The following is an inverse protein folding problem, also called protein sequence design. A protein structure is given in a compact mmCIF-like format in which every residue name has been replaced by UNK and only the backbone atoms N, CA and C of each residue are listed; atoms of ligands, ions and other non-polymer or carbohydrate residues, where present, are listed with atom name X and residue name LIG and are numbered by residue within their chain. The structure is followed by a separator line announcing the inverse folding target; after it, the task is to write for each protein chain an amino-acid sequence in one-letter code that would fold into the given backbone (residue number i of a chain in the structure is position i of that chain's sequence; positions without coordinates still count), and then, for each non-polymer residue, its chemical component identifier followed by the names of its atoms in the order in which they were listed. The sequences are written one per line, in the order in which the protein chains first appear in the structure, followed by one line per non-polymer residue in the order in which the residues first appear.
data_IF_972792069379
#
_entry.id   IF_972792069379
#
_cell.length_a   1.000
_cell.length_b   1.000
_cell.length_c   1.000
_cell.angle_alpha   90.00
_cell.angle_beta   90.00
_cell.angle_gamma   90.00
#
_symmetry.space_group_name_H-M   'P 1'
#
loop_
_entity.id
_entity.type
_entity.pdbx_description
1 polymer ?
#
# COMPACT_ATOMS: atom_id res chain seq x y z
N UNK A 1 21.81 -11.91 1.27
CA UNK A 1 21.66 -10.56 2.10
C UNK A 1 20.28 -10.12 1.14
N UNK A 2 19.39 -9.72 1.80
CA UNK A 2 18.66 -9.80 0.97
C UNK A 2 17.47 -8.16 1.76
N UNK A 3 17.74 -7.45 0.81
CA UNK A 3 17.42 -6.37 1.22
C UNK A 3 16.04 -5.97 0.38
N UNK A 4 15.75 -7.00 -0.67
CA UNK A 4 14.57 -7.15 -1.60
C UNK A 4 13.36 -7.38 -0.65
N UNK A 5 12.40 -6.54 -1.77
CA UNK A 5 11.01 -6.99 -0.92
C UNK A 5 10.31 -8.10 -1.36
N UNK A 6 9.79 -9.09 -0.21
CA UNK A 6 8.77 -10.29 -0.07
C UNK A 6 7.16 -9.61 -0.82
N UNK A 7 7.10 -9.47 -2.18
CA UNK A 7 5.46 -8.80 -2.18
C UNK A 7 4.34 -9.68 -2.00
N UNK A 8 4.00 -11.14 -1.53
CA UNK A 8 3.69 -12.08 -0.77
C UNK A 8 3.64 -11.32 0.47
N UNK A 9 4.60 -10.86 1.11
CA UNK A 9 4.50 -10.66 2.83
C UNK A 9 3.83 -9.02 3.13
N UNK A 10 4.05 -8.50 1.95
CA UNK A 10 3.62 -6.83 1.48
C UNK A 10 2.23 -7.30 1.59
N UNK A 11 1.93 -7.60 0.84
CA UNK A 11 -0.10 -8.02 0.40
C UNK A 11 -0.46 -8.30 1.76
N UNK A 12 0.03 -9.48 2.31
CA UNK A 12 -0.87 -10.34 3.73
C UNK A 12 -0.60 -9.14 4.72
N UNK A 13 0.72 -8.34 4.97
CA UNK A 13 0.77 -7.00 5.83
C UNK A 13 -0.45 -5.77 5.31
N UNK A 14 -1.24 -5.70 4.41
CA UNK A 14 -1.94 -5.28 3.83
C UNK A 14 -3.26 -5.81 4.30
N UNK A 15 -3.47 -6.71 4.00
CA UNK A 15 -4.77 -7.77 4.35
C UNK A 15 -5.15 -7.41 5.91
N UNK A 16 -4.22 -7.40 6.74
CA UNK A 16 -4.65 -7.09 8.55
C UNK A 16 -4.50 -5.90 8.90
N UNK A 17 -4.32 -4.75 7.79
CA UNK A 17 -4.51 -3.03 8.01
C UNK A 17 -6.14 -2.96 8.50
N UNK A 18 -6.17 -2.41 9.67
CA UNK A 18 -7.42 -1.68 9.81
C UNK A 18 -7.76 -0.24 9.54
N UNK A 19 -8.70 -0.50 8.27
CA UNK A 19 -9.22 1.02 7.54
C UNK A 19 -10.12 1.30 8.83
N UNK A 20 -10.26 0.86 9.59
CA UNK A 20 -11.76 1.87 10.93
C UNK A 20 -12.91 1.15 10.09
N UNK A 21 -14.06 2.17 11.02
CA UNK A 21 -15.71 2.22 10.71
C UNK A 21 -16.11 2.59 10.02
N UNK A 22 -15.34 3.95 9.73
CA UNK A 22 -16.34 4.64 8.62
C UNK A 22 -16.51 3.78 7.25
N UNK A 23 -15.87 3.25 6.79
CA UNK A 23 -16.06 2.34 5.40
C UNK A 23 -16.80 1.01 6.04
N UNK A 24 -18.21 0.85 4.74
CA UNK A 24 -18.55 -0.72 4.91
C UNK A 24 -17.72 -1.87 4.33
N UNK A 25 -17.98 -2.97 4.23
CA UNK A 25 -17.07 -4.09 4.02
C UNK A 25 -17.00 -3.97 2.40
N UNK A 26 -18.23 -3.51 1.51
CA UNK A 26 -17.67 -3.55 -0.08
C UNK A 26 -16.65 -2.31 -0.21
N UNK A 27 -16.68 -1.34 0.49
CA UNK A 27 -16.07 -0.03 0.26
C UNK A 27 -14.34 -0.44 0.69
N UNK A 28 -13.99 -1.09 2.08
CA UNK A 28 -12.92 -2.02 2.58
C UNK A 28 -12.40 -2.54 1.18
N UNK A 29 -13.46 -3.97 0.89
CA UNK A 29 -12.64 -4.59 -0.21
C UNK A 29 -12.30 -3.76 -1.43
N UNK A 30 -12.51 -3.02 -1.67
CA UNK A 30 -12.07 -2.03 -2.70
C UNK A 30 -11.03 -1.13 -2.66
N UNK A 31 -10.87 -0.60 -1.31
CA UNK A 31 -9.52 0.00 -1.18
C UNK A 31 -8.54 -1.25 -0.34
N UNK A 32 -8.95 -2.44 -0.37
CA UNK A 32 -7.88 -3.59 -0.13
C UNK A 32 -7.53 -4.13 -1.55
N UNK A 33 -8.50 -4.31 -2.37
CA UNK A 33 -7.94 -4.52 -3.77
C UNK A 33 -7.50 -4.01 -4.43
N UNK A 34 -7.41 -2.49 -4.73
CA UNK A 34 -6.70 -1.41 -5.24
C UNK A 34 -5.59 -1.46 -4.64
N UNK A 35 -5.00 -1.25 -3.80
CA UNK A 35 -3.63 -1.69 -3.18
C UNK A 35 -2.94 -2.97 -3.69
N UNK A 36 -3.58 -3.61 -3.47
CA UNK A 36 -3.12 -4.93 -4.24
C UNK A 36 -2.65 -4.52 -5.07
N UNK A 37 -3.45 -4.60 -5.94
CA UNK A 37 -3.24 -4.33 -7.30
C UNK A 37 -2.31 -3.02 -7.87
N UNK A 38 -2.02 -2.28 -6.89
CA UNK A 38 -0.88 -1.62 -7.08
C UNK A 38 0.66 -2.03 -6.63
N UNK A 39 0.29 -2.84 -5.76
CA UNK A 39 1.74 -3.56 -5.36
C UNK A 39 1.34 -4.68 -6.35
N UNK A 40 1.01 -5.33 -7.07
CA UNK A 40 1.41 -6.52 -7.78
C UNK A 40 1.81 -5.73 -9.41
N UNK A 41 1.35 -4.46 -9.70
CA UNK A 41 1.99 -3.88 -10.90
C UNK A 41 3.53 -3.75 -10.77
N UNK A 42 3.81 -3.57 -9.20
CA UNK A 42 5.67 -3.32 -9.50
C UNK A 42 6.27 -4.56 -9.73
N UNK A 43 7.78 -4.44 -9.96
CA UNK A 43 8.48 -5.92 -10.16
C UNK A 43 8.67 -6.34 -9.15
N UNK A 44 8.94 -7.80 -9.19
CA UNK A 44 9.40 -8.58 -8.44
C UNK A 44 10.15 -8.72 -7.22
N UNK A 45 10.81 -7.80 -7.62
CA UNK A 45 12.42 -7.93 -6.48
C UNK A 45 12.81 -6.32 -6.61
N UNK A 46 12.48 -5.58 -5.57
CA UNK A 46 13.17 -4.15 -5.78
C UNK A 46 13.75 -3.87 -4.38
N UNK A 47 14.57 -2.86 -4.15
CA UNK A 47 15.35 -2.37 -3.28
C UNK A 47 14.45 -2.26 -2.42
N UNK A 48 14.78 -1.54 -1.39
CA UNK A 48 13.93 -0.71 -0.19
C UNK A 48 13.63 0.39 -0.47
N UNK A 49 14.73 0.55 -1.02
CA UNK A 49 14.32 2.56 -1.43
C UNK A 49 13.34 2.38 -3.06
N UNK A 50 13.70 1.81 -3.76
CA UNK A 50 13.19 1.63 -4.77
C UNK A 50 11.32 1.89 -4.33
N UNK A 51 11.54 0.30 -3.73
CA UNK A 51 9.27 0.52 -3.35
C UNK A 51 9.15 1.63 -2.58
N UNK A 52 9.88 1.83 -1.52
CA UNK A 52 9.12 3.68 -0.62
C UNK A 52 9.09 4.63 -1.56
N UNK A 53 10.06 4.26 -2.60
CA UNK A 53 9.61 6.02 -3.41
C UNK A 53 8.93 5.37 -4.45
N UNK A 54 8.48 4.12 -5.05
CA UNK A 54 6.85 4.02 -5.81
C UNK A 54 5.95 4.27 -4.52
N UNK A 55 5.67 3.57 -3.74
CA UNK A 55 4.68 3.85 -3.03
C UNK A 55 4.58 4.87 -1.92
N UNK A 56 5.52 5.87 -2.70
CA UNK A 56 4.93 7.47 -2.15
C UNK A 56 4.42 8.35 -2.80
N UNK A 57 5.00 7.71 -4.05
CA UNK A 57 4.36 8.36 -5.25
C UNK A 57 3.07 8.32 -5.84
N UNK A 58 2.94 6.54 -5.76
CA UNK A 58 1.30 6.64 -5.63
C UNK A 58 0.59 6.87 -4.59
N UNK A 59 0.66 6.79 -3.58
CA UNK A 59 0.06 7.49 -2.20
C UNK A 59 0.22 8.90 -2.05
N UNK A 60 0.80 9.66 -2.90
CA UNK A 60 0.44 10.93 -3.21
C UNK A 60 -0.44 11.52 -4.31
N UNK A 61 -0.28 10.52 -5.05
CA UNK A 61 -1.28 10.42 -6.01
C UNK A 61 -2.74 10.51 -5.87
N UNK A 62 -2.79 9.41 -5.00
CA UNK A 62 -3.93 9.03 -4.80
C UNK A 62 -4.89 9.30 -3.35
N UNK A 63 -3.97 10.44 -2.90
CA UNK A 63 -4.32 11.26 -1.61
C UNK A 63 -5.20 12.69 -2.53
N UNK A 64 -3.91 12.92 -3.56
CA UNK A 64 -4.18 14.33 -4.25
C UNK A 64 -5.39 14.11 -5.24
N UNK A 65 -5.67 12.85 -5.45
CA UNK A 65 -6.98 12.46 -6.71
C UNK A 65 -8.22 12.56 -5.31
N UNK A 66 -8.18 11.65 -3.93
CA UNK A 66 -9.43 11.47 -3.40
C UNK A 66 -9.69 13.21 -3.03
N UNK A 67 -8.83 13.92 -2.61
CA UNK A 67 -8.94 15.23 -1.82
C UNK A 67 -9.56 16.29 -2.87
N UNK A 68 -8.97 16.01 -4.65
CA UNK A 68 -9.45 17.07 -5.48
C UNK A 68 -11.12 16.61 -5.85
N UNK A 69 -11.37 15.36 -5.25
CA UNK A 69 -12.82 14.94 -6.29
C UNK A 69 -13.42 14.27 -4.73
N UNK A 70 -13.00 14.74 -3.44
CA UNK A 70 -13.79 14.47 -2.14
C UNK A 70 -14.14 13.00 -1.79
N UNK A 71 -13.45 12.18 -2.54
CA UNK A 71 -13.02 10.76 -2.39
C UNK A 71 -12.70 9.72 -1.20
N UNK A 72 -12.96 9.67 -0.28
CA UNK A 72 -12.93 9.31 0.95
C UNK A 72 -12.00 7.47 0.48
N UNK A 73 -12.36 6.72 -0.17
CA UNK A 73 -11.98 5.47 -0.49
C UNK A 73 -10.57 5.65 -1.05
N UNK A 74 -10.43 6.70 -1.91
CA UNK A 74 -9.44 6.94 -2.83
C UNK A 74 -8.30 7.74 -1.94
N UNK A 75 -8.81 8.59 -0.71
CA UNK A 75 -7.98 8.91 0.54
C UNK A 75 -7.50 7.60 1.52
N UNK A 76 -8.22 6.66 1.42
CA UNK A 76 -8.27 5.72 2.22
C UNK A 76 -6.90 4.81 1.25
N UNK A 77 -7.15 4.79 0.17
CA UNK A 77 -6.11 3.76 -0.98
C UNK A 77 -4.59 4.66 0.01
N UNK A 78 -4.31 5.74 -0.31
CA UNK A 78 -3.35 6.66 0.09
C UNK A 78 -2.79 6.29 1.36
N UNK A 79 -3.51 6.22 2.12
CA UNK A 79 -3.39 5.86 3.78
C UNK A 79 -2.73 4.73 4.01
N UNK A 80 -3.35 3.55 2.75
CA UNK A 80 -2.83 1.99 2.89
C UNK A 80 -1.66 2.02 2.52
N UNK A 81 -1.39 2.16 1.37
CA UNK A 81 -0.11 2.61 1.03
C UNK A 81 0.78 3.49 1.82
N UNK A 82 0.57 4.47 2.96
CA UNK A 82 1.46 5.20 3.43
C UNK A 82 2.19 4.14 4.73
N UNK A 83 0.84 3.44 5.12
CA UNK A 83 1.14 2.31 5.77
C UNK A 83 2.01 1.01 5.37
N UNK A 84 2.07 0.85 3.56
CA UNK A 84 2.56 -0.63 3.39
C UNK A 84 3.89 0.18 3.15
N UNK A 85 4.34 1.58 3.14
CA UNK A 85 5.59 1.91 3.09
C UNK A 85 6.65 1.98 4.73
N UNK A 86 5.99 2.10 5.41
CA UNK A 86 6.18 1.97 7.03
C UNK A 86 6.48 0.46 7.10
N UNK A 87 5.44 -0.74 6.77
CA UNK A 87 6.04 -2.19 7.03
C UNK A 87 7.29 -2.10 6.40
N UNK A 88 7.73 -1.59 4.71
CA UNK A 88 8.89 -2.28 4.17
C UNK A 88 9.69 -1.34 5.23
N UNK A 89 9.90 -0.30 5.62
CA UNK A 89 11.12 0.39 5.70
C UNK A 89 11.03 -0.55 7.50
N UNK A 90 10.46 -0.82 8.32
CA UNK A 90 10.59 -1.75 9.16
C UNK A 90 11.12 -2.91 9.16
N UNK A 91 11.00 -3.89 8.05
CA UNK A 91 11.76 -4.91 7.60
C UNK A 91 11.16 -5.82 7.66
N UNK A 92 9.93 -5.43 7.71
CA UNK A 92 9.01 -6.77 8.33
C UNK A 92 8.34 -7.46 6.66
N UNK A 93 8.55 -7.24 5.75
CA UNK A 93 8.54 -7.93 4.74
C UNK A 93 9.53 -8.25 3.56
N UNK A 94 11.18 -7.71 4.38
CA UNK A 94 12.25 -8.34 3.66
C UNK A 94 12.45 -9.94 3.13
N UNK A 95 12.96 -10.02 1.95
CA UNK A 95 13.16 -11.99 1.96
C UNK A 95 14.37 -12.47 2.22
N UNK A 96 14.77 -12.56 3.55
CA UNK A 96 15.67 -13.30 3.75
C UNK A 96 16.02 -14.61 3.87
#
# INVERSE_FOLDING_TARGET
MSDLISRKKLIESIKKFDFGTFFNDTEKEYIERTIIYIINLQQTAYSIDKVVEELKSDAERWEDSGKEYKDRCEIAVGRGLRNAIEIVKQGGVTDL
#
